data_IF_607652117048
#
_entry.id   IF_607652117048
#
_cell.length_a   1.000
_cell.length_b   1.000
_cell.length_c   1.000
_cell.angle_alpha   90.00
_cell.angle_beta   90.00
_cell.angle_gamma   90.00
#
_symmetry.space_group_name_H-M   'P 1'
#
loop_
_entity.id
_entity.type
_entity.pdbx_description
1 polymer ?
#
# COMPACT_ATOMS: atom_id res chain seq x y z
N UNK A 1 -19.79 2.58 -4.33
CA UNK A 1 -19.45 0.85 -4.79
C UNK A 1 -20.82 0.39 -5.67
N UNK A 2 -22.20 0.93 -4.99
CA UNK A 2 -23.56 0.19 -5.44
C UNK A 2 -23.80 0.94 -6.70
N UNK A 3 -23.52 1.72 -7.29
CA UNK A 3 -23.89 2.33 -8.79
C UNK A 3 -23.11 1.64 -9.54
N UNK A 4 -21.91 1.51 -9.26
CA UNK A 4 -21.14 1.09 -10.35
C UNK A 4 -21.71 -0.56 -10.55
N UNK A 5 -21.58 -0.85 -9.31
CA UNK A 5 -22.37 -2.57 -9.27
C UNK A 5 -23.49 -3.03 -9.89
N UNK A 6 -24.39 -2.01 -10.24
CA UNK A 6 -25.19 -2.24 -10.48
C UNK A 6 -25.34 -1.93 -12.02
N UNK A 7 -24.36 -0.70 -12.68
CA UNK A 7 -24.33 -0.23 -13.46
C UNK A 7 -23.44 -1.56 -14.42
N UNK A 8 -22.90 -2.32 -13.74
CA UNK A 8 -22.03 -3.37 -14.81
C UNK A 8 -23.16 -4.83 -14.16
N UNK A 9 -24.09 -4.71 -13.35
CA UNK A 9 -25.22 -6.05 -13.77
C UNK A 9 -26.11 -6.05 -14.47
N UNK A 10 -26.19 -4.47 -14.77
CA UNK A 10 -27.27 -4.04 -15.55
C UNK A 10 -26.38 -4.22 -17.30
N UNK A 11 -25.31 -3.91 -17.42
CA UNK A 11 -24.42 -4.30 -18.46
C UNK A 11 -24.30 -5.49 -19.23
N UNK A 12 -23.96 -6.63 -18.06
CA UNK A 12 -24.00 -7.97 -18.24
C UNK A 12 -25.76 -8.59 -18.38
N UNK A 13 -26.49 -7.98 -17.98
CA UNK A 13 -27.88 -8.87 -18.04
C UNK A 13 -28.60 -8.61 -19.09
N UNK A 14 -28.26 -7.38 -19.81
CA UNK A 14 -28.77 -6.94 -21.10
C UNK A 14 -28.33 -7.46 -22.27
N UNK A 15 -27.06 -8.43 -22.24
CA UNK A 15 -26.32 -9.44 -22.95
C UNK A 15 -27.20 -10.69 -23.13
N UNK A 16 -27.29 -10.85 -21.98
CA UNK A 16 -27.75 -12.61 -21.42
C UNK A 16 -26.56 -12.63 -21.03
N UNK A 17 -25.57 -12.57 -20.51
CA UNK A 17 -23.90 -13.14 -19.98
C UNK A 17 -23.95 -13.77 -18.92
N UNK A 18 -25.33 -13.36 -17.82
CA UNK A 18 -25.05 -14.09 -16.77
C UNK A 18 -24.99 -15.43 -17.09
N UNK A 19 -25.18 -16.40 -17.83
CA UNK A 19 -24.99 -17.44 -17.95
C UNK A 19 -23.77 -18.16 -18.30
N UNK A 20 -22.62 -17.26 -18.84
CA UNK A 20 -21.12 -17.79 -19.02
C UNK A 20 -20.48 -17.05 -17.79
N UNK A 21 -21.02 -16.01 -16.63
CA UNK A 21 -20.46 -15.43 -15.73
C UNK A 21 -20.36 -16.57 -13.76
N UNK A 22 -19.65 -17.98 -14.61
CA UNK A 22 -19.57 -18.76 -13.59
C UNK A 22 -18.51 -17.98 -12.24
N UNK A 23 -18.61 -18.70 -11.24
CA UNK A 23 -17.67 -17.59 -10.49
C UNK A 23 -16.27 -18.08 -10.72
N UNK A 24 -16.32 -19.95 -11.41
CA UNK A 24 -14.26 -19.56 -11.72
C UNK A 24 -14.12 -18.71 -13.21
N UNK A 25 -14.79 -18.53 -13.85
CA UNK A 25 -15.12 -18.22 -15.61
C UNK A 25 -14.67 -16.78 -15.20
N UNK A 26 -15.32 -16.15 -14.16
CA UNK A 26 -15.08 -14.40 -13.65
C UNK A 26 -13.76 -14.15 -13.01
N UNK A 27 -13.18 -15.35 -12.42
CA UNK A 27 -11.89 -15.20 -11.18
C UNK A 27 -10.66 -15.70 -12.90
N UNK A 28 -10.66 -16.39 -13.67
CA UNK A 28 -10.13 -16.63 -14.83
C UNK A 28 -10.05 -14.96 -15.56
N UNK A 29 -11.08 -14.42 -16.02
CA UNK A 29 -11.04 -13.37 -16.42
C UNK A 29 -10.32 -12.09 -15.59
N UNK A 30 -11.22 -12.25 -14.35
CA UNK A 30 -9.97 -11.20 -13.07
C UNK A 30 -8.58 -11.36 -13.30
N UNK A 31 -7.99 -11.93 -13.67
CA UNK A 31 -6.54 -12.71 -13.57
C UNK A 31 -6.08 -12.66 -15.02
N UNK A 32 -6.71 -12.35 -16.15
CA UNK A 32 -6.32 -12.17 -17.62
C UNK A 32 -6.19 -10.36 -17.44
N UNK A 33 -7.40 -9.54 -17.24
CA UNK A 33 -7.25 -8.49 -16.87
C UNK A 33 -5.84 -7.71 -15.89
N UNK A 34 -5.67 -8.10 -14.96
CA UNK A 34 -4.63 -8.30 -13.92
C UNK A 34 -3.32 -8.50 -14.69
N UNK A 35 -2.99 -9.69 -15.91
CA UNK A 35 -2.06 -9.72 -16.17
C UNK A 35 -2.28 -8.61 -17.46
N UNK A 36 -3.08 -7.85 -18.42
CA UNK A 36 -3.14 -7.30 -19.44
C UNK A 36 -2.43 -6.06 -18.56
N UNK A 37 -2.90 -4.97 -17.11
CA UNK A 37 -2.00 -4.29 -16.67
C UNK A 37 -1.06 -4.56 -16.18
N UNK A 38 -0.50 -5.49 -15.87
CA UNK A 38 1.29 -6.06 -15.75
C UNK A 38 2.07 -5.54 -17.36
N UNK A 39 1.30 -6.25 -18.56
CA UNK A 39 2.16 -5.92 -19.82
C UNK A 39 2.05 -4.76 -19.96
N UNK A 40 1.38 -3.50 -19.61
CA UNK A 40 1.53 -2.37 -19.96
C UNK A 40 3.10 -1.89 -19.42
N UNK A 41 3.38 -2.62 -17.99
CA UNK A 41 4.46 -2.01 -17.36
C UNK A 41 5.98 -3.06 -17.45
N UNK A 42 6.03 -4.33 -17.95
CA UNK A 42 6.62 -5.51 -18.12
C UNK A 42 7.90 -4.89 -18.54
N UNK A 43 8.26 -4.40 -20.13
CA UNK A 43 9.34 -3.58 -20.41
C UNK A 43 9.91 -2.10 -20.38
N UNK A 44 8.81 -1.60 -19.29
CA UNK A 44 9.57 -0.46 -19.03
C UNK A 44 10.16 -0.38 -17.63
N UNK A 45 11.13 0.64 -18.01
CA UNK A 45 11.95 1.60 -16.44
C UNK A 45 10.95 1.98 -15.39
N UNK A 46 11.12 1.87 -14.04
CA UNK A 46 10.57 2.29 -13.25
C UNK A 46 9.76 4.00 -13.48
N UNK A 47 11.13 4.95 -13.75
CA UNK A 47 10.79 5.97 -14.14
C UNK A 47 10.08 6.22 -15.61
N UNK A 48 9.83 5.59 -16.51
CA UNK A 48 8.83 4.82 -17.39
C UNK A 48 7.33 4.81 -16.69
N UNK A 49 6.86 3.85 -16.04
CA UNK A 49 5.63 3.37 -15.58
C UNK A 49 5.53 4.70 -14.43
N UNK A 50 6.23 5.48 -13.24
CA UNK A 50 6.20 6.33 -12.93
C UNK A 50 5.41 7.83 -13.93
N UNK A 51 5.79 7.67 -14.93
CA UNK A 51 5.72 8.61 -15.81
C UNK A 51 4.20 8.74 -16.52
N UNK A 52 3.26 7.74 -16.35
CA UNK A 52 2.16 7.19 -16.71
C UNK A 52 1.16 7.84 -15.84
N UNK A 53 1.41 8.37 -14.56
CA UNK A 53 0.43 9.61 -14.04
C UNK A 53 0.68 10.60 -14.00
N UNK A 54 1.77 11.53 -14.86
CA UNK A 54 1.84 12.30 -15.60
C UNK A 54 0.97 12.70 -16.90
N UNK A 55 0.33 14.21 -16.78
CA UNK A 55 -0.94 14.18 -17.83
C UNK A 55 -0.18 14.57 -18.93
N UNK A 56 1.23 15.11 -19.37
CA UNK A 56 1.92 15.12 -20.05
C UNK A 56 2.60 13.88 -20.89
N UNK A 57 2.19 13.12 -20.47
CA UNK A 57 2.22 11.35 -21.14
C UNK A 57 1.51 11.30 -22.17
N UNK A 58 2.25 10.15 -23.22
CA UNK A 58 1.10 9.77 -24.60
C UNK A 58 -0.31 9.46 -23.47
N UNK A 59 -1.34 10.17 -24.16
CA UNK A 59 -2.80 9.78 -23.80
C UNK A 59 -3.15 8.25 -23.61
N UNK A 60 -2.36 7.91 -25.18
CA UNK A 60 -3.23 6.50 -25.25
C UNK A 60 -2.42 5.46 -24.29
N UNK A 61 -1.57 5.47 -23.61
CA UNK A 61 -0.67 4.95 -23.00
C UNK A 61 -1.76 4.68 -21.28
N UNK A 62 -2.02 5.93 -21.12
CA UNK A 62 -2.76 6.68 -19.93
C UNK A 62 -4.26 5.92 -20.24
N UNK A 63 -4.70 6.12 -21.11
CA UNK A 63 -5.69 5.48 -21.86
C UNK A 63 -5.84 3.68 -20.71
N UNK A 64 -5.04 3.00 -22.14
CA UNK A 64 -4.50 1.84 -21.19
C UNK A 64 -4.37 1.33 -20.10
N UNK A 65 -3.90 1.87 -19.11
CA UNK A 65 -3.73 1.99 -17.64
C UNK A 65 -4.91 2.32 -16.83
N UNK A 66 -5.50 3.16 -17.79
CA UNK A 66 -7.02 3.53 -17.01
C UNK A 66 -8.18 2.17 -17.39
N UNK A 67 -8.19 2.08 -18.54
CA UNK A 67 -8.51 0.76 -18.91
C UNK A 67 -8.47 -0.62 -18.16
N UNK A 68 -7.29 -1.27 -18.01
CA UNK A 68 -6.92 -2.05 -17.16
C UNK A 68 -7.17 -2.36 -16.06
N UNK A 69 -7.24 -1.08 -15.13
CA UNK A 69 -7.75 -1.06 -14.01
C UNK A 69 -8.92 -1.06 -13.76
N UNK A 70 -9.79 -0.44 -14.72
CA UNK A 70 -11.34 -0.18 -14.34
C UNK A 70 -11.74 -2.02 -15.04
N UNK A 71 -11.15 -2.96 -16.22
CA UNK A 71 -11.17 -4.35 -16.35
C UNK A 71 -10.93 -5.31 -14.65
N UNK A 72 -10.03 -4.71 -14.14
CA UNK A 72 -9.72 -6.29 -12.84
C UNK A 72 -10.91 -5.44 -12.24
N UNK A 73 -11.39 -4.34 -11.98
CA UNK A 73 -12.87 -3.58 -11.06
C UNK A 73 -13.60 -4.29 -11.70
N UNK A 74 -14.45 -4.15 -12.58
CA UNK A 74 -15.25 -4.39 -13.26
C UNK A 74 -15.81 -6.31 -12.50
N UNK A 75 -14.92 -7.03 -12.67
CA UNK A 75 -14.40 -8.07 -12.84
C UNK A 75 -14.79 -8.46 -11.28
N UNK A 76 -13.88 -7.79 -10.58
CA UNK A 76 -14.05 -8.21 -9.01
C UNK A 76 -15.36 -7.63 -8.67
N UNK A 77 -16.03 -6.48 -9.28
CA UNK A 77 -17.66 -6.77 -8.79
C UNK A 77 -18.54 -7.42 -9.18
N UNK A 78 -17.87 -8.26 -10.40
CA UNK A 78 -19.10 -9.22 -10.87
C UNK A 78 -18.74 -10.53 -9.86
N UNK A 79 -17.52 -10.80 -9.52
CA UNK A 79 -17.00 -11.98 -8.63
C UNK A 79 -18.38 -11.63 -7.35
N UNK A 80 -18.22 -10.20 -6.79
CA UNK A 80 -18.61 -10.10 -5.70
C UNK A 80 -20.05 -10.40 -5.28
N UNK A 81 -20.96 -9.75 -6.65
CA UNK A 81 -22.34 -10.04 -6.61
C UNK A 81 -22.44 -11.64 -7.02
N UNK A 82 -21.68 -12.27 -7.71
CA UNK A 82 -21.92 -13.79 -8.02
C UNK A 82 -21.82 -14.29 -6.70
N UNK A 83 -20.92 -14.36 -5.84
CA UNK A 83 -20.31 -14.73 -4.83
C UNK A 83 -21.02 -14.28 -3.11
N UNK A 84 -21.89 -13.42 -3.74
CA UNK A 84 -22.42 -12.95 -2.55
C UNK A 84 -21.99 -11.81 -1.11
N UNK A 85 -20.60 -11.05 -1.39
CA UNK A 85 -20.06 -10.65 -1.09
C UNK A 85 -20.52 -8.62 -0.90
N UNK A 86 -20.58 -8.64 -0.15
CA UNK A 86 -20.29 -7.03 0.15
C UNK A 86 -19.25 -6.67 0.40
N UNK A 87 -18.20 -5.97 -1.31
CA UNK A 87 -17.22 -5.90 -1.34
C UNK A 87 -16.88 -4.62 -0.59
N UNK A 88 -17.74 -3.73 -0.46
CA UNK A 88 -17.52 -2.33 0.65
C UNK A 88 -17.02 -2.77 2.20
N UNK A 89 -17.91 -3.57 2.47
CA UNK A 89 -18.27 -4.39 3.98
C UNK A 89 -16.76 -5.16 4.17
N UNK A 90 -16.46 -5.95 3.23
CA UNK A 90 -15.43 -7.15 3.08
C UNK A 90 -14.51 -5.88 3.46
N UNK A 91 -14.10 -4.93 2.13
CA UNK A 91 -12.88 -3.85 2.20
C UNK A 91 -12.62 -3.41 3.56
N UNK A 92 -13.36 -2.75 4.01
CA UNK A 92 -13.69 -1.78 5.25
C UNK A 92 -13.19 -2.52 6.37
N UNK A 93 -13.54 -3.78 6.44
CA UNK A 93 -13.21 -4.82 7.82
C UNK A 93 -11.27 -5.47 7.29
N UNK A 94 -11.53 -5.61 5.82
CA UNK A 94 -10.10 -5.58 5.78
C UNK A 94 -9.05 -4.44 6.00
N UNK A 95 -9.51 -3.41 5.62
CA UNK A 95 -8.35 -2.03 6.26
C UNK A 95 -8.26 -2.41 7.84
N UNK A 96 -9.66 -2.34 8.59
CA UNK A 96 -9.47 -2.69 10.19
C UNK A 96 -8.42 -3.98 10.87
N UNK A 97 -8.40 -5.53 9.94
CA UNK A 97 -7.68 -6.20 9.75
C UNK A 97 -6.24 -5.88 9.72
N UNK A 98 -5.57 -4.79 8.89
CA UNK A 98 -4.62 -4.59 8.46
C UNK A 98 -3.97 -3.18 9.09
N UNK A 99 -4.86 -2.54 9.77
CA UNK A 99 -4.51 -1.87 10.49
C UNK A 99 -4.03 -2.02 12.36
N UNK A 100 -4.85 -3.53 12.85
CA UNK A 100 -4.12 -4.09 13.70
C UNK A 100 -2.99 -5.20 13.30
N UNK A 101 -2.92 -5.23 12.15
CA UNK A 101 -1.29 -6.36 11.77
C UNK A 101 -0.09 -5.45 11.69
N UNK A 102 -0.43 -4.21 11.19
CA UNK A 102 1.24 -3.12 11.11
C UNK A 102 0.35 -1.62 11.54
N UNK A 103 0.80 -1.80 13.11
CA UNK A 103 0.43 -0.64 13.89
C UNK A 103 1.68 0.77 13.31
N UNK A 104 0.90 2.19 13.14
CA UNK A 104 1.78 2.90 12.76
C UNK A 104 3.14 3.27 13.35
N UNK A 105 3.49 3.22 14.75
CA UNK A 105 4.10 3.52 15.13
C UNK A 105 5.23 2.53 14.85
N UNK A 106 5.02 1.15 14.65
CA UNK A 106 6.13 0.17 14.17
C UNK A 106 6.56 -0.17 13.04
N UNK A 107 5.38 0.53 12.72
CA UNK A 107 5.09 -0.17 10.49
C UNK A 107 5.70 0.84 9.88
N UNK A 108 5.58 2.68 10.48
CA UNK A 108 5.81 3.75 9.56
C UNK A 108 7.32 3.83 9.07
N UNK A 109 7.62 4.01 7.92
CA UNK A 109 8.27 3.98 6.63
C UNK A 109 9.67 2.59 6.91
N UNK A 110 8.81 1.68 7.22
CA UNK A 110 8.74 0.14 7.19
C UNK A 110 8.27 -0.54 6.44
N UNK A 111 9.11 -1.57 5.88
CA UNK A 111 9.03 -2.65 4.72
C UNK A 111 8.74 -3.66 5.39
N UNK A 112 9.13 -4.02 7.17
CA UNK A 112 8.75 -4.98 7.45
C UNK A 112 7.89 -5.93 7.47
N UNK A 113 7.66 -7.37 7.37
CA UNK A 113 6.51 -8.13 7.83
C UNK A 113 5.89 -8.07 9.21
N UNK A 114 4.92 -7.90 8.94
CA UNK A 114 4.11 -8.12 10.45
C UNK A 114 4.94 -9.55 10.80
N UNK A 115 5.46 -10.01 10.49
CA UNK A 115 6.10 -11.47 11.77
C UNK A 115 7.28 -10.83 11.99
N UNK A 116 7.77 -10.22 11.51
CA UNK A 116 8.92 -9.06 12.29
C UNK A 116 8.39 -8.33 13.37
N UNK A 117 7.31 -7.75 12.74
CA UNK A 117 7.06 -6.68 13.97
C UNK A 117 6.42 -7.50 15.30
N UNK A 118 5.92 -8.05 15.01
CA UNK A 118 5.39 -9.29 16.10
C UNK A 118 6.94 -9.75 16.90
N UNK A 119 7.90 -9.75 16.26
CA UNK A 119 8.60 -10.75 17.11
C UNK A 119 9.76 -10.04 17.59
N UNK A 120 9.32 -8.72 16.95
CA UNK A 120 10.19 -7.60 17.95
C UNK A 120 9.48 -7.03 18.87
N UNK A 121 8.44 -7.00 18.95
CA UNK A 121 7.40 -6.37 19.92
C UNK A 121 7.72 -7.76 21.24
N UNK A 122 7.64 -9.09 21.25
CA UNK A 122 7.89 -10.31 21.83
C UNK A 122 9.18 -9.75 22.38
N UNK A 123 10.21 -9.67 21.33
CA UNK A 123 11.53 -9.49 22.31
C UNK A 123 11.47 -8.73 23.52
N UNK A 124 10.87 -7.57 22.77
CA UNK A 124 11.09 -6.08 23.75
C UNK A 124 10.35 -6.33 25.37
N UNK A 125 9.41 -7.08 25.19
CA UNK A 125 8.48 -7.77 25.91
C UNK A 125 8.99 -8.31 27.37
N UNK A 126 9.82 -9.03 26.83
CA UNK A 126 10.78 -10.07 27.48
C UNK A 126 12.22 -9.04 28.02
N UNK A 127 12.54 -8.24 28.34
CA UNK A 127 12.93 -7.09 28.80
C UNK A 127 12.00 -5.89 29.90
N UNK A 128 11.81 -6.76 30.59
CA UNK A 128 10.46 -5.70 31.62
C UNK A 128 11.49 -4.92 32.46
N UNK A 129 11.23 -4.27 33.51
CA UNK A 129 12.23 -3.14 33.54
C UNK A 129 13.05 -3.87 35.14
N UNK A 130 14.29 -3.87 34.54
CA UNK A 130 15.46 -3.34 35.59
C UNK A 130 15.04 -2.33 36.61
N UNK A 131 14.68 -2.61 37.84
CA UNK A 131 14.17 -2.19 38.76
C UNK A 131 15.34 -1.39 39.31
N UNK A 132 14.53 -0.05 39.65
CA UNK A 132 15.19 1.03 40.16
C UNK A 132 15.38 0.69 41.56
N UNK A 133 16.66 0.63 41.77
CA UNK A 133 17.71 0.49 42.97
C UNK A 133 18.43 1.27 43.60
N UNK A 134 18.16 2.42 44.47
CA UNK A 134 18.58 3.29 44.86
C UNK A 134 19.98 3.56 45.30
N UNK A 135 20.57 4.70 46.00
CA UNK A 135 21.26 5.79 46.77
C UNK A 135 22.56 5.94 46.61
N UNK A 136 23.07 7.44 46.31
CA UNK A 136 23.87 7.71 47.31
C UNK A 136 25.66 8.20 47.15
N UNK A 137 26.37 9.07 46.66
CA UNK A 137 27.29 9.09 47.31
C UNK A 137 28.52 9.98 46.60
N UNK A 138 28.78 11.59 46.11
CA UNK A 138 29.30 12.16 46.14
C UNK A 138 30.76 12.49 45.04
N UNK A 139 31.43 13.06 44.70
CA UNK A 139 31.21 14.69 44.24
C UNK A 139 32.40 15.46 43.57
N UNK A 140 32.03 16.47 43.25
CA UNK A 140 33.48 17.46 42.79
C UNK A 140 33.85 17.02 40.91
N UNK A 141 33.98 17.94 40.09
CA UNK A 141 34.26 19.62 40.36
C UNK A 141 34.53 19.67 38.45
N UNK A 142 34.00 20.99 38.57
CA UNK A 142 34.47 21.61 37.05
C UNK A 142 34.72 21.34 35.93
N UNK A 143 34.56 22.37 34.87
CA UNK A 143 33.99 23.21 34.68
C UNK A 143 33.15 23.54 33.17
N UNK A 144 33.04 24.42 32.75
CA UNK A 144 31.98 24.32 31.25
C UNK A 144 33.45 25.63 30.96
N UNK A 145 33.25 26.29 29.87
CA UNK A 145 32.74 26.71 28.79
C UNK A 145 32.77 26.60 27.62
N UNK A 146 31.66 27.14 26.81
CA UNK A 146 31.46 27.39 25.21
C UNK A 146 31.88 28.93 25.02
N UNK A 147 31.36 29.35 23.59
CA UNK A 147 31.73 28.73 22.41
C UNK A 147 32.64 29.51 21.55
N UNK A 148 33.02 28.94 20.50
CA UNK A 148 33.41 29.95 19.35
C UNK A 148 32.78 29.69 17.69
N UNK A 149 32.46 30.92 17.26
CA UNK A 149 32.22 30.76 15.66
C UNK A 149 33.28 31.17 14.44
N UNK A 150 33.24 31.05 13.97
CA UNK A 150 33.31 31.65 12.50
C UNK A 150 33.10 30.73 11.07
N UNK A 151 32.51 30.95 9.94
CA UNK A 151 32.12 32.40 8.91
C UNK A 151 33.45 31.88 7.70
N UNK A 152 32.55 31.54 6.64
CA UNK A 152 33.21 32.25 5.20
C UNK A 152 34.29 31.94 4.42
N UNK A 153 33.75 32.00 3.21
CA UNK A 153 34.52 31.52 2.06
C UNK A 153 34.84 30.47 1.40
N UNK A 154 33.99 29.98 0.55
CA UNK A 154 33.77 30.24 -1.01
C UNK A 154 35.35 29.70 -2.08
N UNK A 155 35.20 29.44 -3.25
CA UNK A 155 35.70 29.12 -4.13
C UNK A 155 35.31 28.03 -5.25
N UNK A 156 34.88 28.14 -6.56
CA UNK A 156 34.82 27.69 -7.48
C UNK A 156 35.93 26.90 -8.01
N UNK A 157 35.85 25.40 -8.39
CA UNK A 157 36.54 25.22 -9.76
C UNK A 157 36.48 23.51 -10.58
N UNK A 158 35.78 23.70 -11.39
CA UNK A 158 35.87 23.01 -12.37
C UNK A 158 34.91 21.34 -12.10
#
# INVERSE_FOLDING_TARGET
>A
MRALSEAVLRFRNERDWAQFHTLRNLIVSLNLEAGELLELTQWQSDAEVEALADPQTDARKREALADECADVLLYLLLIADRAGIDLDAAARAKLRKNAAKYPVELSRGSRRKYTEIRAAIAAGAAEGPAGNGGCDGDERSSTRPAPATRSAAASDAN
#
